data_IF_940752406491
#
_entry.id   IF_940752406491
#
_cell.length_a   1.000
_cell.length_b   1.000
_cell.length_c   1.000
_cell.angle_alpha   90.00
_cell.angle_beta   90.00
_cell.angle_gamma   90.00
#
_symmetry.space_group_name_H-M   'P 1'
#
loop_
_entity.id
_entity.type
_entity.pdbx_description
1 polymer ?
#
# COMPACT_ATOMS: atom_id res chain seq x y z
N UNK A 1 25.67 -19.54 55.28
CA UNK A 1 24.08 -19.71 54.10
C UNK A 1 24.39 -18.67 53.03
N UNK A 2 24.12 -19.27 52.17
CA UNK A 2 23.77 -18.32 50.82
C UNK A 2 22.36 -17.74 50.92
N UNK A 3 22.04 -16.21 51.08
CA UNK A 3 21.22 -15.92 51.11
C UNK A 3 20.39 -16.03 49.64
N UNK A 4 19.09 -17.14 49.99
CA UNK A 4 18.17 -17.16 48.89
C UNK A 4 17.60 -15.76 48.32
N UNK A 5 17.52 -14.99 47.51
CA UNK A 5 16.99 -14.16 46.64
C UNK A 5 15.50 -14.44 45.83
N UNK A 6 14.22 -14.43 46.48
CA UNK A 6 13.38 -14.29 45.61
C UNK A 6 12.53 -13.60 44.99
N UNK A 7 12.71 -13.72 43.59
CA UNK A 7 11.56 -12.61 42.62
C UNK A 7 10.21 -12.90 42.43
N UNK A 8 9.67 -12.13 42.45
CA UNK A 8 8.13 -12.07 42.17
C UNK A 8 7.64 -11.08 40.90
N UNK A 9 6.75 -11.55 40.04
CA UNK A 9 6.28 -10.30 39.09
C UNK A 9 4.87 -9.87 39.30
N UNK A 10 5.01 -8.54 39.98
CA UNK A 10 3.81 -7.69 40.50
C UNK A 10 3.02 -7.59 39.21
N UNK A 11 3.43 -5.89 38.34
CA UNK A 11 2.73 -6.18 37.57
C UNK A 11 3.55 -5.63 35.91
N UNK A 12 2.98 -5.07 35.10
CA UNK A 12 3.61 -4.88 34.01
C UNK A 12 3.25 -2.80 33.66
N UNK A 13 4.17 -2.31 34.01
CA UNK A 13 3.91 -0.61 33.87
C UNK A 13 4.19 -0.28 32.42
N UNK A 14 4.37 -0.92 31.59
CA UNK A 14 5.03 -0.31 30.40
C UNK A 14 3.69 0.64 29.97
N UNK A 15 2.16 0.23 29.96
CA UNK A 15 1.41 1.40 29.68
C UNK A 15 1.16 2.91 30.10
N UNK A 16 1.64 2.44 31.58
CA UNK A 16 1.45 3.80 32.49
C UNK A 16 2.78 4.80 32.13
N UNK A 17 3.80 4.33 31.99
CA UNK A 17 5.19 4.83 31.32
C UNK A 17 4.84 5.58 29.98
N UNK A 18 4.16 4.96 28.93
CA UNK A 18 3.87 5.58 27.51
C UNK A 18 2.60 6.21 28.03
N UNK A 19 1.80 6.56 29.03
CA UNK A 19 1.10 7.45 29.46
C UNK A 19 1.85 8.62 29.69
N UNK A 20 2.02 8.41 30.59
CA UNK A 20 3.31 9.80 31.52
C UNK A 20 4.19 10.54 30.37
N UNK A 21 4.95 9.34 29.66
CA UNK A 21 5.88 10.45 28.80
C UNK A 21 5.38 11.71 27.94
N UNK A 22 3.93 11.49 27.09
CA UNK A 22 3.13 12.66 26.89
C UNK A 22 2.73 13.58 27.53
N UNK A 23 2.78 13.12 28.57
CA UNK A 23 2.12 14.09 29.75
C UNK A 23 3.22 15.27 30.16
N UNK A 24 4.28 14.55 30.06
CA UNK A 24 6.01 15.76 30.65
C UNK A 24 6.36 16.09 29.22
N UNK A 25 5.88 15.47 28.34
CA UNK A 25 6.71 16.41 27.06
C UNK A 25 6.52 17.41 26.25
N UNK A 26 5.33 18.01 26.77
CA UNK A 26 4.68 19.46 26.11
C UNK A 26 4.38 19.08 24.99
N UNK A 27 3.94 18.18 23.93
CA UNK A 27 3.26 17.64 22.78
C UNK A 27 2.74 18.71 22.67
N UNK A 28 1.79 18.09 21.26
CA UNK A 28 0.47 18.79 20.92
C UNK A 28 -0.74 18.48 21.93
N UNK A 29 -1.25 20.35 22.04
CA UNK A 29 -2.46 20.56 23.00
C UNK A 29 -3.72 20.48 22.57
N UNK A 30 -3.84 20.77 20.84
CA UNK A 30 -4.86 21.29 19.79
C UNK A 30 -6.01 20.25 20.16
N UNK A 31 -6.17 19.23 20.44
CA UNK A 31 -7.12 18.41 20.86
C UNK A 31 -7.65 18.50 22.04
N UNK A 32 -6.65 18.43 23.05
CA UNK A 32 -6.79 18.73 24.26
C UNK A 32 -7.57 19.90 24.93
N UNK A 33 -7.39 21.25 24.03
CA UNK A 33 -7.94 22.22 24.13
C UNK A 33 -9.25 22.53 23.99
N UNK A 34 -9.53 21.94 22.41
CA UNK A 34 -10.56 21.87 22.08
C UNK A 34 -11.78 20.93 23.32
N UNK A 35 -11.57 19.90 23.33
CA UNK A 35 -12.11 19.84 24.19
C UNK A 35 -12.41 19.79 25.73
N UNK A 36 -11.31 20.85 26.51
CA UNK A 36 -11.54 21.60 27.87
C UNK A 36 -12.23 23.13 27.05
N UNK A 37 -11.97 23.30 25.91
CA UNK A 37 -12.98 24.81 25.86
C UNK A 37 -14.52 24.57 25.95
N UNK A 38 -14.88 25.43 26.79
CA UNK A 38 -16.68 25.70 27.07
C UNK A 38 -17.20 26.22 25.67
N UNK A 39 -16.20 27.35 24.92
CA UNK A 39 -16.67 27.55 23.22
C UNK A 39 -16.45 26.71 22.31
N UNK A 40 -17.79 26.39 21.70
CA UNK A 40 -17.61 25.76 20.08
C UNK A 40 -17.82 27.04 19.55
N UNK A 41 -16.47 27.06 18.56
CA UNK A 41 -16.74 27.90 18.00
C UNK A 41 -16.75 27.87 16.26
N UNK A 42 -17.93 27.87 15.76
CA UNK A 42 -18.23 27.53 14.63
C UNK A 42 -17.64 28.79 13.27
N UNK A 43 -16.76 28.02 12.82
CA UNK A 43 -15.96 28.40 11.76
C UNK A 43 -16.77 29.09 10.29
N UNK A 44 -16.70 30.50 10.02
CA UNK A 44 -17.71 31.04 9.01
C UNK A 44 -17.90 30.48 7.64
N UNK A 45 -16.35 29.62 7.24
CA UNK A 45 -15.56 29.41 6.44
C UNK A 45 -16.39 28.35 5.79
N UNK A 46 -16.89 26.93 6.83
CA UNK A 46 -17.41 25.66 6.64
C UNK A 46 -18.24 25.98 5.60
N UNK A 47 -18.84 26.80 4.76
CA UNK A 47 -20.03 26.60 3.49
C UNK A 47 -19.10 26.72 2.44
N UNK A 48 -17.39 26.66 2.07
CA UNK A 48 -17.01 26.68 1.11
C UNK A 48 -16.62 25.64 0.65
N UNK A 49 -16.30 24.39 1.90
CA UNK A 49 -15.59 23.23 1.17
C UNK A 49 -16.48 21.55 0.70
N UNK A 50 -18.02 21.61 1.29
CA UNK A 50 -19.06 20.72 1.39
C UNK A 50 -19.17 19.72 -0.17
N UNK A 51 -18.48 20.62 -1.06
CA UNK A 51 -18.39 20.17 -2.60
C UNK A 51 -17.71 18.48 -2.25
N UNK A 52 -16.46 18.56 -1.61
CA UNK A 52 -15.50 17.29 -1.44
C UNK A 52 -16.06 16.24 -0.60
N UNK A 53 -16.41 16.34 0.38
CA UNK A 53 -17.72 15.30 0.86
C UNK A 53 -18.71 14.79 0.41
N UNK A 54 -19.60 15.48 -0.48
CA UNK A 54 -21.03 15.26 -1.19
C UNK A 54 -20.60 14.88 -1.89
N UNK A 55 -19.25 14.41 -2.76
CA UNK A 55 -19.49 13.54 -3.78
C UNK A 55 -19.66 11.86 -3.49
N UNK A 56 -18.90 11.86 -2.30
CA UNK A 56 -19.44 10.04 -1.70
C UNK A 56 -21.10 10.03 -0.91
N UNK A 57 -22.12 11.23 -1.25
CA UNK A 57 -23.36 10.73 -1.14
C UNK A 57 -24.18 9.78 -1.25
N UNK A 58 -24.07 9.63 -2.69
CA UNK A 58 -24.89 8.84 -3.24
C UNK A 58 -24.49 7.42 -3.03
N UNK A 59 -22.99 6.86 -2.99
CA UNK A 59 -22.26 5.71 -2.35
C UNK A 59 -22.49 5.56 -0.95
N UNK A 60 -22.59 6.48 -0.09
CA UNK A 60 -22.78 6.08 1.26
C UNK A 60 -24.29 5.69 1.40
N UNK A 61 -25.22 6.64 1.01
CA UNK A 61 -26.71 6.04 0.74
C UNK A 61 -26.66 4.68 0.56
N UNK A 62 -26.40 4.06 -0.10
CA UNK A 62 -26.29 2.68 -0.90
C UNK A 62 -25.93 2.16 0.40
N UNK A 63 -24.99 1.93 1.30
CA UNK A 63 -24.40 0.89 2.10
C UNK A 63 -24.67 1.69 3.40
N UNK A 64 -25.27 2.79 4.12
CA UNK A 64 -25.82 3.32 5.05
C UNK A 64 -26.88 4.28 5.35
N UNK A 65 -27.91 4.18 6.35
CA UNK A 65 -28.98 5.16 6.20
C UNK A 65 -28.66 6.45 6.55
N UNK A 66 -29.53 7.45 6.63
CA UNK A 66 -29.08 9.17 6.74
C UNK A 66 -28.86 9.59 7.02
N UNK A 67 -29.01 8.94 8.51
CA UNK A 67 -28.14 9.87 9.89
C UNK A 67 -26.93 9.17 9.76
N UNK A 68 -26.59 8.61 9.43
CA UNK A 68 -25.23 7.82 9.38
C UNK A 68 -24.63 8.37 7.98
N UNK A 69 -25.17 7.97 7.10
CA UNK A 69 -24.33 9.37 6.09
C UNK A 69 -24.34 10.70 6.24
N UNK A 70 -25.12 11.19 7.34
CA UNK A 70 -25.02 12.70 7.48
C UNK A 70 -23.66 13.07 8.62
N UNK A 71 -24.03 11.93 9.45
CA UNK A 71 -23.00 11.78 10.28
C UNK A 71 -22.00 11.95 9.74
N UNK A 72 -21.49 10.84 9.03
CA UNK A 72 -19.88 10.92 8.03
C UNK A 72 -19.36 12.19 7.46
N UNK A 73 -20.31 12.75 6.43
CA UNK A 73 -20.29 13.78 5.96
C UNK A 73 -20.58 15.01 6.72
N UNK A 74 -20.72 15.47 8.01
CA UNK A 74 -20.59 16.31 9.00
C UNK A 74 -19.02 16.36 9.32
N UNK A 75 -18.94 14.96 9.89
CA UNK A 75 -17.47 14.88 10.04
C UNK A 75 -16.46 15.30 9.46
N UNK A 76 -16.44 14.48 8.22
CA UNK A 76 -15.64 14.88 6.83
C UNK A 76 -15.22 16.83 6.38
N UNK A 77 -16.66 17.26 6.62
CA UNK A 77 -16.88 18.51 6.14
C UNK A 77 -16.15 19.36 7.25
N UNK A 78 -16.37 18.92 8.69
CA UNK A 78 -15.44 19.50 9.57
C UNK A 78 -13.54 19.78 9.89
N UNK A 79 -13.18 18.35 8.97
CA UNK A 79 -11.94 17.54 8.35
C UNK A 79 -11.18 19.26 7.75
N UNK A 80 -12.03 19.78 6.62
CA UNK A 80 -11.76 20.30 5.68
C UNK A 80 -11.03 22.05 6.28
N UNK A 81 -11.84 22.15 7.36
CA UNK A 81 -10.94 23.80 7.70
C UNK A 81 -10.10 23.99 8.51
N UNK A 82 -8.90 24.36 7.65
CA UNK A 82 -7.72 24.55 8.77
C UNK A 82 -7.19 25.74 10.17
N UNK A 83 -8.36 26.80 9.74
CA UNK A 83 -8.48 27.46 10.71
C UNK A 83 -8.80 26.74 12.08
N UNK A 84 -9.27 25.60 12.76
CA UNK A 84 -9.47 25.56 13.87
C UNK A 84 -9.21 23.74 13.95
N UNK A 85 -9.28 23.07 15.42
CA UNK A 85 -9.43 21.94 15.55
C UNK A 85 -10.65 21.71 15.93
N UNK A 86 -11.25 20.28 16.19
CA UNK A 86 -12.11 20.17 15.99
C UNK A 86 -12.39 18.49 16.85
N UNK A 87 -13.33 18.43 17.44
CA UNK A 87 -13.25 16.87 18.46
C UNK A 87 -14.86 16.76 17.59
N UNK A 88 -15.27 15.73 16.93
CA UNK A 88 -16.49 14.74 16.76
C UNK A 88 -16.75 14.11 17.01
N UNK A 89 -18.06 13.50 17.66
CA UNK A 89 -18.75 12.25 18.00
C UNK A 89 -19.24 11.73 17.23
N UNK A 90 -19.54 10.70 17.06
CA UNK A 90 -20.25 9.69 16.11
C UNK A 90 -20.71 8.58 17.20
N UNK A 91 -21.95 8.76 17.71
CA UNK A 91 -22.65 7.81 18.39
C UNK A 91 -24.10 7.28 17.78
N UNK A 92 -24.76 6.53 18.61
CA UNK A 92 -26.02 5.78 18.17
C UNK A 92 -26.18 4.81 19.41
N UNK A 93 -27.40 4.31 19.77
CA UNK A 93 -28.34 3.31 20.60
C UNK A 93 -27.03 1.67 20.15
N UNK A 94 -27.56 0.86 20.74
CA UNK A 94 -26.85 -0.24 20.88
C UNK A 94 -27.80 -0.70 20.06
N UNK A 95 -27.08 -1.47 18.79
CA UNK A 95 -27.81 -2.42 17.87
C UNK A 95 -27.77 -2.30 16.83
N UNK A 96 -27.89 -0.29 16.56
CA UNK A 96 -27.45 0.02 15.20
C UNK A 96 -26.22 -0.61 14.44
N UNK A 97 -26.03 -0.69 13.10
CA UNK A 97 -25.35 -0.79 12.35
C UNK A 97 -23.46 0.13 12.34
N UNK A 98 -23.59 0.40 13.50
CA UNK A 98 -22.62 1.25 13.98
C UNK A 98 -21.00 0.38 13.24
N UNK A 99 -20.63 -0.64 13.32
CA UNK A 99 -19.90 -1.77 12.58
C UNK A 99 -19.90 -1.02 11.18
N UNK A 100 -20.99 -0.51 10.15
CA UNK A 100 -20.52 -0.03 9.19
C UNK A 100 -20.05 1.44 8.95
N UNK A 101 -20.52 2.46 9.71
CA UNK A 101 -20.07 3.50 9.66
C UNK A 101 -18.48 3.61 10.30
N UNK A 102 -18.11 2.75 11.24
CA UNK A 102 -16.79 2.50 11.67
C UNK A 102 -15.72 2.10 10.59
N UNK A 103 -16.37 1.17 9.77
CA UNK A 103 -15.72 0.97 8.40
C UNK A 103 -15.72 1.94 7.43
N UNK A 104 -16.79 2.51 6.96
CA UNK A 104 -16.68 3.30 6.41
C UNK A 104 -15.93 4.74 6.46
N UNK A 105 -16.26 5.17 6.92
CA UNK A 105 -15.48 6.36 7.36
C UNK A 105 -14.30 6.41 7.20
N UNK A 106 -12.96 5.54 7.60
CA UNK A 106 -11.86 4.81 7.39
C UNK A 106 -11.68 4.63 6.28
N UNK A 107 -12.62 4.06 5.14
CA UNK A 107 -12.35 4.15 3.41
C UNK A 107 -12.79 5.12 2.55
N UNK A 108 -13.65 6.05 3.26
CA UNK A 108 -13.79 7.58 3.04
C UNK A 108 -12.35 8.33 2.97
N UNK A 109 -11.86 8.10 4.23
CA UNK A 109 -10.51 9.05 4.82
C UNK A 109 -9.01 8.95 3.88
N UNK A 110 -9.49 7.46 3.64
CA UNK A 110 -8.31 6.72 2.17
C UNK A 110 -8.51 7.59 1.46
N UNK A 111 -10.02 7.30 0.71
CA UNK A 111 -10.18 8.11 -0.27
C UNK A 111 -9.84 9.63 -0.67
N UNK A 112 -10.14 10.45 0.31
CA UNK A 112 -9.83 11.37 0.62
C UNK A 112 -8.13 11.65 0.62
N UNK A 113 -7.18 10.72 0.83
CA UNK A 113 -5.83 11.11 1.17
C UNK A 113 -5.51 11.76 2.20
N UNK A 114 -6.51 11.66 2.98
CA UNK A 114 -6.25 12.08 4.51
C UNK A 114 -5.50 10.94 5.64
N UNK A 115 -3.92 11.81 6.28
CA UNK A 115 -3.58 11.26 6.64
C UNK A 115 -3.99 11.00 8.15
N UNK A 116 -4.17 9.30 8.55
CA UNK A 116 -4.77 9.01 9.66
C UNK A 116 -4.45 7.95 10.80
N UNK A 117 -4.68 8.44 11.46
CA UNK A 117 -4.54 7.79 12.61
C UNK A 117 -5.77 7.10 13.56
N UNK A 118 -5.63 5.74 13.34
CA UNK A 118 -7.15 4.83 14.09
C UNK A 118 -6.87 3.92 14.55
N UNK A 119 -7.37 3.84 16.08
CA UNK A 119 -7.38 2.94 17.26
C UNK A 119 -8.54 2.91 18.01
N UNK A 120 -8.41 1.12 18.68
CA UNK A 120 -9.05 0.65 19.66
C UNK A 120 -8.70 0.57 20.83
N UNK A 121 -8.96 0.73 21.69
CA UNK A 121 -9.09 0.16 23.20
C UNK A 121 -8.41 -1.10 22.99
N UNK A 122 -8.97 -2.25 22.51
CA UNK A 122 -8.78 -3.44 22.73
C UNK A 122 -8.14 -4.31 21.36
N UNK A 123 -6.97 -4.90 20.91
CA UNK A 123 -6.22 -5.88 20.14
C UNK A 123 -7.83 -6.24 19.30
N UNK A 124 -8.94 -6.57 19.93
CA UNK A 124 -9.86 -7.40 19.07
C UNK A 124 -10.52 -6.46 18.26
N UNK A 125 -11.14 -5.00 18.87
CA UNK A 125 -11.84 -4.17 18.46
C UNK A 125 -10.70 -3.68 17.05
N UNK A 126 -9.87 -3.09 17.22
CA UNK A 126 -8.70 -2.82 16.20
C UNK A 126 -8.90 -3.63 15.18
N UNK A 127 -8.85 -4.81 15.42
CA UNK A 127 -8.18 -6.11 14.13
C UNK A 127 -9.58 -5.93 13.23
N UNK A 128 -10.59 -6.08 13.88
CA UNK A 128 -12.38 -6.40 13.73
C UNK A 128 -12.38 -4.91 12.28
N UNK A 129 -12.37 -3.64 13.39
CA UNK A 129 -11.52 -2.58 12.07
C UNK A 129 -11.10 -2.44 10.56
N UNK A 130 -9.75 -3.26 10.80
CA UNK A 130 -8.89 -3.45 9.85
C UNK A 130 -9.68 -4.50 8.99
N UNK A 131 -9.77 -5.42 9.23
CA UNK A 131 -10.58 -6.51 8.34
C UNK A 131 -11.38 -5.88 7.46
N UNK A 132 -12.63 -5.25 8.39
CA UNK A 132 -13.91 -4.32 7.45
C UNK A 132 -13.37 -3.58 6.55
N UNK A 133 -13.00 -2.94 6.81
CA UNK A 133 -11.47 -1.82 5.77
C UNK A 133 -10.85 -2.68 5.10
N UNK A 134 -10.56 -3.43 4.63
CA UNK A 134 -10.01 -4.01 3.82
C UNK A 134 -10.63 -4.99 2.99
N UNK A 135 -11.86 -5.30 3.58
CA UNK A 135 -13.20 -5.86 2.43
C UNK A 135 -13.48 -4.65 1.57
N UNK A 136 -13.95 -3.35 2.09
CA UNK A 136 -14.11 -2.20 1.59
C UNK A 136 -13.03 -1.92 0.71
N UNK A 137 -11.68 -1.77 0.94
CA UNK A 137 -11.04 -1.66 -0.07
C UNK A 137 -10.53 -2.60 -1.12
N UNK A 138 -10.81 -3.45 -0.94
CA UNK A 138 -10.60 -4.96 -2.02
C UNK A 138 -12.07 -4.54 -3.43
N UNK A 139 -13.25 -4.64 -2.47
CA UNK A 139 -14.63 -4.86 -3.25
C UNK A 139 -14.78 -3.51 -4.01
N UNK A 140 -13.65 -2.17 -4.00
CA UNK A 140 -13.65 -1.07 -4.67
C UNK A 140 -12.15 -1.24 -5.58
N UNK A 141 -11.76 -2.19 -5.59
CA UNK A 141 -10.73 -2.87 -6.60
C UNK A 141 -12.11 -3.34 -8.24
N UNK A 142 -12.68 -4.10 -7.70
CA UNK A 142 -13.47 -4.74 -8.49
C UNK A 142 -14.76 -4.20 -9.14
N UNK A 143 -15.00 -3.17 -8.60
CA UNK A 143 -16.29 -2.23 -8.94
C UNK A 143 -15.41 -1.39 -10.23
N UNK A 144 -15.80 -1.48 -11.77
CA UNK A 144 -15.88 -0.58 -12.38
C UNK A 144 -15.86 0.84 -12.56
N UNK A 145 -16.07 1.57 -11.62
CA UNK A 145 -16.27 3.00 -11.07
C UNK A 145 -14.80 3.71 -11.18
N UNK A 146 -14.61 4.25 -12.64
CA UNK A 146 -13.28 4.87 -13.21
C UNK A 146 -12.96 6.05 -12.20
N UNK A 147 -14.19 7.06 -11.72
CA UNK A 147 -14.15 7.90 -10.85
C UNK A 147 -12.94 8.25 -9.10
N UNK A 148 -13.00 6.98 -9.01
CA UNK A 148 -11.77 7.22 -7.50
C UNK A 148 -10.65 6.37 -7.65
N UNK A 149 -9.33 7.37 -7.69
CA UNK A 149 -8.00 6.47 -7.21
C UNK A 149 -8.24 4.85 -6.67
N UNK A 150 -7.30 3.78 -7.16
CA UNK A 150 -7.16 3.58 -6.68
C UNK A 150 -6.48 3.13 -5.17
N UNK A 151 -6.87 2.10 -4.14
CA UNK A 151 -6.14 2.62 -3.07
C UNK A 151 -5.12 0.64 -3.10
N UNK A 152 -4.23 1.32 -2.80
CA UNK A 152 -3.22 0.32 -2.72
C UNK A 152 -3.01 -0.22 -0.99
N UNK A 153 -2.73 -1.68 -0.48
CA UNK A 153 -2.67 -1.87 0.62
C UNK A 153 -1.70 -1.64 1.29
N UNK A 154 -0.41 -0.82 0.33
CA UNK A 154 0.38 -0.18 0.88
C UNK A 154 0.47 1.53 1.39
N UNK A 155 -0.78 2.16 1.36
CA UNK A 155 -1.63 3.68 2.25
C UNK A 155 -1.82 2.63 3.29
N UNK A 156 -2.53 1.54 4.07
CA UNK A 156 -2.85 1.09 4.78
C UNK A 156 -1.50 0.50 5.69
N UNK A 157 -1.47 0.69 6.85
CA UNK A 157 -0.39 -0.19 8.06
C UNK A 157 -1.18 -0.61 9.32
N UNK A 158 -1.55 -1.67 9.74
CA UNK A 158 -1.91 -1.53 11.16
C UNK A 158 -0.27 -2.44 11.92
N UNK A 159 -0.32 -1.94 13.28
CA UNK A 159 1.37 -2.15 14.21
C UNK A 159 0.96 -2.27 15.21
N UNK A 160 1.68 -3.24 15.76
CA UNK A 160 1.38 -3.35 17.37
C UNK A 160 2.14 -5.23 17.73
N UNK A 161 2.04 -5.52 18.69
CA UNK A 161 2.36 -6.89 19.08
C UNK A 161 1.64 -8.31 18.44
N UNK A 162 2.65 -8.67 17.82
CA UNK A 162 2.09 -9.36 16.71
C UNK A 162 1.54 -10.75 17.63
N UNK A 163 1.44 -11.09 18.76
CA UNK A 163 1.38 -12.41 19.59
C UNK A 163 0.23 -12.28 19.97
N UNK A 164 -0.64 -10.69 19.79
CA UNK A 164 -1.80 -9.72 20.86
C UNK A 164 -2.76 -9.90 19.95
N UNK A 165 -1.96 -9.77 18.41
CA UNK A 165 -3.02 -9.38 17.37
C UNK A 165 -3.61 -10.55 16.42
N UNK A 166 -3.07 -11.77 16.85
CA UNK A 166 -3.37 -12.99 16.05
C UNK A 166 -3.36 -12.81 14.82
N UNK A 167 -2.72 -12.07 13.93
CA UNK A 167 -2.30 -11.73 12.48
C UNK A 167 -2.61 -13.09 11.56
N UNK A 168 -3.31 -12.95 10.90
CA UNK A 168 -3.61 -14.45 9.59
C UNK A 168 -4.29 -13.92 8.75
N UNK A 169 -4.18 -14.82 7.49
CA UNK A 169 -4.51 -14.71 6.59
C UNK A 169 -4.59 -13.32 5.82
N UNK A 170 -5.14 -12.12 5.27
CA UNK A 170 -5.83 -11.07 4.78
C UNK A 170 -5.13 -9.93 5.50
N UNK A 171 -5.22 -10.06 6.90
CA UNK A 171 -4.53 -9.29 8.10
C UNK A 171 -2.85 -8.52 7.72
N UNK A 172 -2.17 -9.95 6.96
CA UNK A 172 -1.15 -10.33 6.58
C UNK A 172 -0.17 -8.92 6.04
N UNK A 173 -1.04 -8.56 4.93
CA UNK A 173 -0.70 -7.67 3.66
C UNK A 173 -0.52 -6.51 4.16
N UNK A 174 -1.22 -5.56 5.22
CA UNK A 174 -1.56 -4.65 5.74
C UNK A 174 -0.58 -4.98 7.24
N UNK A 175 -0.12 -5.62 7.39
CA UNK A 175 0.31 -5.87 9.25
C UNK A 175 2.36 -5.56 9.03
N UNK A 176 2.95 -4.73 9.49
CA UNK A 176 4.15 -3.85 9.17
C UNK A 176 4.78 -4.60 9.25
N UNK A 177 5.22 -5.82 9.86
CA UNK A 177 6.24 -6.71 9.87
C UNK A 177 6.22 -7.54 8.81
N UNK A 178 5.04 -7.87 8.12
CA UNK A 178 5.18 -8.36 7.21
C UNK A 178 5.56 -7.65 5.91
N UNK A 179 4.78 -6.62 5.67
CA UNK A 179 5.11 -5.63 5.17
C UNK A 179 6.47 -4.94 4.46
N UNK A 180 7.15 -4.79 5.74
CA UNK A 180 8.20 -4.52 5.29
C UNK A 180 9.29 -5.51 5.24
N UNK A 181 8.85 -7.25 5.17
CA UNK A 181 9.62 -8.71 4.80
C UNK A 181 9.51 -8.67 3.37
N UNK A 182 8.14 -8.07 2.91
CA UNK A 182 7.99 -7.39 1.71
C UNK A 182 8.99 -7.13 0.25
N UNK A 183 9.13 -5.63 1.09
CA UNK A 183 9.70 -4.75 0.59
C UNK A 183 11.41 -5.05 0.93
N UNK A 184 11.78 -5.93 1.50
CA UNK A 184 12.91 -6.22 1.57
C UNK A 184 13.38 -6.93 0.25
N UNK A 185 12.79 -8.05 0.44
CA UNK A 185 12.45 -8.85 -0.77
C UNK A 185 12.83 -7.74 -2.51
N UNK A 186 11.69 -7.01 -2.28
CA UNK A 186 11.78 -5.77 -3.61
C UNK A 186 12.85 -4.76 -3.69
N UNK A 187 13.45 -4.83 -2.39
CA UNK A 187 14.52 -3.74 -2.86
C UNK A 187 15.88 -4.38 -2.28
N UNK A 188 15.74 -5.92 -2.43
CA UNK A 188 16.80 -6.23 -2.69
C UNK A 188 18.16 -6.14 -3.94
N UNK A 189 19.20 -6.10 -3.87
CA UNK A 189 20.27 -5.80 -5.16
C UNK A 189 20.19 -6.89 -6.17
N UNK A 190 20.47 -8.19 -5.80
CA UNK A 190 20.64 -9.50 -6.36
C UNK A 190 19.49 -10.24 -6.64
N UNK A 191 18.10 -9.86 -6.23
CA UNK A 191 16.55 -10.74 -6.43
C UNK A 191 15.40 -9.43 -6.29
N UNK A 192 15.89 -8.50 -6.46
CA UNK A 192 14.76 -7.22 -6.54
C UNK A 192 14.68 -6.34 -7.67
N UNK A 193 13.81 -5.66 -8.04
CA UNK A 193 13.10 -5.09 -8.53
C UNK A 193 14.39 -4.59 -10.13
N UNK A 194 15.27 -3.71 -9.77
CA UNK A 194 16.29 -3.59 -10.65
C UNK A 194 16.84 -4.95 -11.51
N UNK A 195 17.13 -5.59 -10.74
CA UNK A 195 17.62 -6.58 -11.08
C UNK A 195 16.33 -7.74 -12.50
N UNK A 196 15.17 -7.68 -11.60
CA UNK A 196 13.96 -8.28 -12.32
C UNK A 196 13.78 -7.24 -13.83
N UNK A 197 13.51 -5.95 -13.68
CA UNK A 197 13.30 -5.23 -14.75
C UNK A 197 14.71 -4.79 -15.47
N UNK A 198 15.85 -5.13 -14.68
CA UNK A 198 16.92 -5.16 -16.36
C UNK A 198 17.42 -6.57 -17.17
N UNK A 199 16.99 -7.48 -16.32
CA UNK A 199 16.96 -8.33 -16.36
C UNK A 199 15.83 -9.08 -17.95
N UNK A 200 14.72 -8.60 -17.58
CA UNK A 200 13.52 -8.48 -18.50
C UNK A 200 14.03 -7.64 -20.29
N UNK A 201 14.16 -6.51 -19.55
CA UNK A 201 14.63 -5.59 -20.90
C UNK A 201 15.93 -6.18 -21.45
N UNK A 202 16.87 -6.34 -21.11
CA UNK A 202 18.15 -6.93 -21.41
C UNK A 202 18.22 -8.13 -22.37
N UNK A 203 16.59 -9.41 -22.10
CA UNK A 203 16.09 -10.42 -22.53
C UNK A 203 15.19 -9.81 -23.74
N UNK A 204 14.67 -8.81 -23.75
CA UNK A 204 13.58 -7.92 -25.05
C UNK A 204 14.42 -7.25 -25.85
N UNK A 205 15.70 -6.94 -25.64
CA UNK A 205 16.61 -5.98 -26.12
C UNK A 205 17.37 -7.28 -27.02
N UNK A 206 18.35 -7.89 -26.21
CA UNK A 206 19.54 -8.85 -26.67
C UNK A 206 19.68 -9.94 -26.51
N UNK A 207 18.26 -10.51 -26.66
CA UNK A 207 17.56 -12.16 -26.79
C UNK A 207 19.00 -13.20 -27.49
N UNK A 208 19.52 -12.32 -28.68
CA UNK A 208 20.17 -13.10 -30.08
C UNK A 208 21.49 -13.54 -28.73
N UNK A 209 22.48 -12.38 -28.08
CA UNK A 209 23.43 -12.93 -27.43
C UNK A 209 23.40 -13.69 -26.56
N UNK A 210 22.58 -13.78 -25.81
CA UNK A 210 22.08 -14.69 -24.59
C UNK A 210 21.85 -15.99 -24.97
N UNK A 211 21.23 -16.05 -26.88
CA UNK A 211 20.94 -17.47 -27.36
C UNK A 211 22.25 -18.49 -27.45
N UNK A 212 23.36 -17.31 -28.30
CA UNK A 212 24.29 -17.46 -28.74
C UNK A 212 25.35 -18.37 -27.58
N UNK A 213 25.17 -17.33 -26.32
CA UNK A 213 26.22 -17.75 -25.12
C UNK A 213 25.25 -18.70 -24.59
N UNK A 214 24.14 -19.17 -24.87
CA UNK A 214 23.62 -20.58 -24.41
C UNK A 214 23.95 -21.59 -24.79
N UNK A 215 23.75 -21.54 -26.34
CA UNK A 215 24.71 -22.38 -27.54
C UNK A 215 26.04 -22.91 -26.85
N UNK A 216 26.53 -21.73 -26.94
CA UNK A 216 28.20 -22.22 -26.55
C UNK A 216 28.83 -22.44 -25.35
N UNK A 217 27.69 -22.63 -23.63
CA UNK A 217 27.75 -23.47 -23.03
C UNK A 217 27.09 -24.49 -22.94
N UNK A 218 26.43 -25.09 -23.74
CA UNK A 218 25.71 -26.66 -24.04
C UNK A 218 26.87 -26.56 -25.17
N UNK A 219 27.24 -26.35 -25.99
CA UNK A 219 28.53 -27.39 -26.96
C UNK A 219 29.39 -27.39 -26.04
N UNK A 220 30.26 -26.55 -24.90
CA UNK A 220 31.28 -27.31 -24.04
C UNK A 220 30.68 -28.39 -22.66
N UNK A 221 29.32 -28.61 -22.37
CA UNK A 221 28.93 -29.05 -21.57
C UNK A 221 28.89 -30.73 -22.37
N UNK A 222 28.64 -30.41 -23.60
CA UNK A 222 28.02 -31.77 -24.37
C UNK A 222 29.44 -32.54 -24.77
N UNK A 223 30.54 -31.72 -25.03
CA UNK A 223 31.98 -32.35 -24.94
C UNK A 223 32.29 -33.05 -23.66
N UNK A 224 31.61 -32.62 -22.39
CA UNK A 224 32.30 -33.53 -21.02
C UNK A 224 31.33 -34.60 -20.86
N UNK A 225 30.05 -34.49 -21.64
CA UNK A 225 28.77 -35.37 -21.09
C UNK A 225 28.67 -36.87 -21.63
N UNK A 226 28.76 -36.44 -23.45
CA UNK A 226 29.34 -37.47 -24.22
C UNK A 226 27.71 -37.77 -24.96
N UNK A 227 26.38 -36.69 -24.47
CA UNK A 227 25.12 -36.91 -24.52
C UNK A 227 24.21 -35.92 -25.46
N UNK A 228 24.41 -36.21 -26.59
CA UNK A 228 23.75 -35.46 -28.06
C UNK A 228 22.53 -34.89 -28.04
N UNK A 229 21.29 -35.61 -27.02
CA UNK A 229 19.91 -35.04 -27.45
C UNK A 229 20.00 -33.96 -26.47
N UNK A 230 20.47 -33.28 -25.81
CA UNK A 230 20.19 -32.26 -25.07
C UNK A 230 20.17 -30.93 -25.73
N UNK A 231 21.63 -30.96 -26.72
CA UNK A 231 21.68 -30.22 -27.66
C UNK A 231 20.74 -29.85 -28.82
N UNK A 232 19.66 -30.50 -28.91
CA UNK A 232 18.57 -30.67 -29.62
C UNK A 232 17.47 -29.85 -29.38
N UNK A 233 17.70 -29.94 -27.78
CA UNK A 233 16.50 -29.35 -27.07
C UNK A 233 16.71 -27.67 -26.83
N UNK A 234 17.77 -27.39 -27.30
CA UNK A 234 18.13 -25.98 -27.31
C UNK A 234 18.27 -25.77 -28.17
N UNK A 235 18.21 -26.25 -29.51
CA UNK A 235 18.54 -25.63 -30.79
C UNK A 235 17.95 -25.15 -31.54
N UNK A 236 16.50 -24.71 -31.10
CA UNK A 236 15.62 -24.10 -31.52
C UNK A 236 15.57 -22.93 -30.77
N UNK A 237 15.42 -21.53 -31.74
CA UNK A 237 15.43 -20.06 -31.28
C UNK A 237 14.03 -20.50 -30.42
N UNK A 238 13.54 -20.66 -30.81
CA UNK A 238 11.97 -20.47 -30.26
C UNK A 238 11.54 -21.32 -28.69
N UNK A 239 12.08 -22.33 -29.14
CA UNK A 239 12.03 -22.77 -27.57
C UNK A 239 13.01 -21.93 -26.31
N UNK A 240 14.28 -22.19 -26.82
CA UNK A 240 15.05 -20.67 -25.72
C UNK A 240 14.64 -19.78 -25.26
N UNK A 241 13.43 -18.99 -26.58
CA UNK A 241 12.76 -17.67 -26.21
C UNK A 241 11.52 -18.07 -24.91
N UNK A 242 11.08 -19.28 -25.35
CA UNK A 242 9.90 -19.43 -24.16
C UNK A 242 9.79 -20.10 -23.28
N UNK A 243 11.38 -20.74 -23.14
CA UNK A 243 11.90 -20.78 -21.61
C UNK A 243 12.39 -19.90 -21.18
N UNK A 244 13.13 -18.94 -21.69
CA UNK A 244 13.60 -17.46 -20.62
C UNK A 244 12.55 -16.55 -20.50
N UNK A 245 11.45 -16.40 -21.72
CA UNK A 245 10.71 -15.51 -20.93
C UNK A 245 9.55 -16.12 -19.76
N UNK A 246 9.05 -17.59 -19.89
CA UNK A 246 8.46 -18.19 -19.01
C UNK A 246 9.29 -18.00 -17.11
N UNK A 247 10.88 -17.95 -17.26
CA UNK A 247 11.60 -17.52 -15.72
C UNK A 247 11.17 -16.38 -15.75
N UNK A 248 11.85 -14.99 -16.76
CA UNK A 248 11.80 -13.99 -16.43
C UNK A 248 10.62 -13.17 -15.95
N UNK A 249 9.37 -13.55 -16.78
CA UNK A 249 8.11 -13.26 -16.68
C UNK A 249 7.32 -13.38 -15.51
N UNK A 250 7.49 -14.42 -15.30
CA UNK A 250 7.18 -15.23 -13.49
C UNK A 250 7.45 -14.22 -12.71
N UNK A 251 9.17 -13.96 -12.48
CA UNK A 251 9.84 -12.78 -11.94
C UNK A 251 9.46 -11.81 -11.38
N UNK A 252 9.16 -11.59 -13.16
CA UNK A 252 8.98 -9.86 -13.02
C UNK A 252 7.45 -9.53 -12.50
N UNK A 253 6.70 -10.21 -12.95
CA UNK A 253 5.45 -10.03 -12.46
C UNK A 253 5.09 -10.55 -10.98
N UNK A 254 5.43 -11.40 -10.52
CA UNK A 254 5.94 -11.17 -8.93
C UNK A 254 6.25 -10.22 -8.13
N UNK A 255 7.32 -9.65 -8.80
CA UNK A 255 8.11 -8.10 -8.15
C UNK A 255 6.82 -7.26 -8.34
N UNK A 256 6.23 -7.05 -9.79
CA UNK A 256 5.36 -6.13 -10.15
C UNK A 256 3.96 -6.03 -9.28
N UNK A 257 3.60 -7.33 -8.77
CA UNK A 257 2.13 -7.51 -7.91
C UNK A 257 3.20 -7.15 -6.39
N UNK A 258 4.26 -7.50 -5.98
CA UNK A 258 4.83 -6.81 -4.70
C UNK A 258 4.74 -5.57 -4.92
N UNK A 259 5.05 -4.73 -5.90
CA UNK A 259 5.03 -3.21 -5.67
C UNK A 259 3.50 -2.48 -5.56
N UNK A 260 3.09 -3.09 -6.83
CA UNK A 260 1.48 -2.43 -6.57
C UNK A 260 0.67 -2.35 -5.20
N UNK A 261 0.25 -3.75 -4.61
CA UNK A 261 0.34 -4.36 -2.98
C UNK A 261 0.85 -3.56 -1.89
N UNK A 262 2.34 -3.15 -2.00
CA UNK A 262 2.76 -2.89 -0.71
C UNK A 262 3.11 -1.23 -0.72
N UNK A 263 3.23 -0.95 -2.28
CA UNK A 263 3.51 0.65 -2.05
C UNK A 263 2.47 1.68 -2.72
N UNK A 264 1.95 2.70 -1.64
CA UNK A 264 1.09 3.68 -1.94
C UNK A 264 1.21 3.87 -3.29
N UNK A 265 0.02 4.30 -4.12
CA UNK A 265 -0.24 4.56 -5.67
C UNK A 265 0.21 6.33 -5.26
N UNK A 266 -0.32 6.96 -4.65
CA UNK A 266 0.46 8.44 -4.32
C UNK A 266 2.00 8.60 -4.38
N UNK A 267 2.74 7.44 -4.30
CA UNK A 267 4.59 7.46 -3.52
C UNK A 267 4.83 6.62 -5.44
N UNK A 268 4.19 5.81 -5.79
CA UNK A 268 4.55 5.46 -7.22
C UNK A 268 3.86 6.15 -7.92
N UNK A 269 3.11 6.81 -7.89
CA UNK A 269 2.52 7.81 -8.88
C UNK A 269 1.54 7.28 -10.02
N UNK A 270 0.67 7.43 -10.60
CA UNK A 270 -0.58 6.62 -11.12
C UNK A 270 0.08 6.60 -12.58
N UNK A 271 0.39 7.24 -13.25
CA UNK A 271 1.65 6.83 -14.37
C UNK A 271 1.92 5.83 -14.20
N UNK A 272 2.63 5.22 -13.29
CA UNK A 272 3.63 4.24 -12.94
C UNK A 272 2.91 2.93 -12.57
N UNK A 273 2.21 3.17 -12.03
CA UNK A 273 1.12 2.02 -11.20
C UNK A 273 0.25 1.98 -12.82
N UNK A 274 -0.02 2.20 -13.86
CA UNK A 274 -0.55 2.24 -15.44
C UNK A 274 0.23 1.33 -16.10
N UNK A 275 1.52 1.16 -16.35
CA UNK A 275 2.52 1.16 -16.83
C UNK A 275 2.76 -0.11 -16.23
N UNK A 276 3.09 -0.69 -15.18
CA UNK A 276 3.15 -1.98 -14.21
C UNK A 276 2.08 -2.76 -14.57
N UNK A 277 0.93 -1.91 -15.01
CA UNK A 277 0.14 -3.22 -15.24
C UNK A 277 -0.32 -3.57 -16.65
N UNK A 278 -0.01 -2.37 -17.53
CA UNK A 278 0.55 -2.76 -18.89
C UNK A 278 1.15 -4.02 -19.05
N UNK A 279 2.85 -3.48 -18.39
CA UNK A 279 3.90 -4.73 -18.43
C UNK A 279 3.06 -5.65 -18.72
N UNK A 280 2.20 -6.06 -17.83
CA UNK A 280 1.64 -7.53 -16.81
C UNK A 280 0.76 -7.73 -18.27
N UNK A 281 0.23 -7.22 -18.77
CA UNK A 281 -0.96 -7.56 -20.02
C UNK A 281 -0.10 -7.43 -21.41
N UNK A 282 1.07 -7.25 -21.62
CA UNK A 282 1.97 -7.15 -22.74
C UNK A 282 2.83 -8.27 -22.05
N UNK A 283 3.39 -8.94 -21.53
CA UNK A 283 3.82 -10.35 -20.97
C UNK A 283 3.13 -11.34 -21.56
N UNK A 284 2.00 -11.00 -21.00
CA UNK A 284 0.96 -12.27 -21.25
C UNK A 284 0.37 -12.17 -22.52
N UNK A 285 0.50 -11.25 -23.43
CA UNK A 285 0.45 -11.05 -24.87
C UNK A 285 1.76 -11.89 -25.41
N UNK A 286 2.75 -11.50 -24.89
CA UNK A 286 3.78 -12.13 -25.59
C UNK A 286 4.14 -13.78 -25.59
N UNK A 287 3.63 -13.93 -24.43
CA UNK A 287 3.34 -15.18 -24.14
C UNK A 287 2.58 -15.85 -24.89
N UNK A 288 1.07 -15.53 -25.00
CA UNK A 288 0.22 -16.52 -26.20
C UNK A 288 0.56 -16.35 -27.37
N UNK A 289 1.55 -15.43 -27.94
CA UNK A 289 1.58 -15.08 -29.48
C UNK A 289 3.09 -15.87 -29.16
N UNK A 290 3.63 -16.25 -28.34
CA UNK A 290 4.48 -17.21 -28.36
C UNK A 290 3.98 -18.60 -28.45
N UNK A 291 3.26 -18.77 -28.40
CA UNK A 291 2.93 -20.49 -28.37
C UNK A 291 2.10 -20.62 -29.25
N UNK A 292 1.85 -19.51 -30.45
CA UNK A 292 0.88 -19.67 -31.60
C UNK A 292 1.62 -20.83 -32.54
N UNK A 293 1.11 -22.05 -33.15
CA UNK A 293 1.67 -22.68 -34.08
C UNK A 293 2.17 -22.03 -35.32
N UNK A 294 1.78 -21.29 -35.58
CA UNK A 294 2.24 -20.26 -37.09
C UNK A 294 3.77 -19.48 -36.44
N UNK A 295 4.24 -19.71 -35.58
CA UNK A 295 5.76 -18.91 -35.43
C UNK A 295 6.93 -19.88 -36.02
N UNK A 296 6.99 -19.16 -36.73
CA UNK A 296 8.56 -19.28 -37.52
C UNK A 296 9.81 -19.33 -36.64
N UNK A 297 10.92 -20.72 -36.42
CA UNK A 297 11.94 -19.92 -35.43
C UNK A 297 12.96 -18.82 -36.06
N UNK A 298 12.78 -18.83 -37.57
CA UNK A 298 13.82 -17.93 -38.65
C UNK A 298 13.36 -17.01 -38.21
N UNK A 299 12.31 -16.65 -39.14
CA UNK A 299 11.49 -15.32 -38.47
C UNK A 299 11.81 -14.50 -37.28
N UNK A 300 11.49 -15.52 -36.37
CA UNK A 300 11.81 -15.08 -34.68
C UNK A 300 13.20 -14.44 -34.43
N UNK A 301 13.92 -15.35 -34.77
CA UNK A 301 15.28 -15.35 -35.37
C UNK A 301 15.69 -13.45 -35.55
N UNK A 302 15.18 -13.37 -36.48
CA UNK A 302 15.49 -12.41 -37.56
C UNK A 302 15.10 -10.58 -36.87
N UNK A 303 13.50 -11.36 -36.29
CA UNK A 303 13.01 -10.24 -35.49
C UNK A 303 13.63 -10.03 -34.42
N UNK A 304 13.84 -10.70 -33.17
CA UNK A 304 14.78 -10.65 -32.19
C UNK A 304 16.04 -9.75 -32.58
N UNK A 305 16.53 -10.15 -33.87
CA UNK A 305 18.06 -9.54 -34.10
C UNK A 305 17.66 -7.75 -34.65
N UNK A 306 17.10 -7.28 -35.10
CA UNK A 306 16.07 -5.87 -35.01
C UNK A 306 16.81 -5.40 -33.56
N UNK A 307 17.43 -4.11 -33.58
CA UNK A 307 17.96 -3.22 -32.70
C UNK A 307 16.93 -1.82 -32.64
N UNK A 308 16.21 -1.98 -31.20
CA UNK A 308 15.27 -0.91 -31.56
C UNK A 308 16.00 0.25 -30.63
N UNK A 309 17.28 1.21 -31.37
CA UNK A 309 17.36 2.65 -31.30
C UNK A 309 15.85 3.62 -30.66
N UNK A 310 15.91 4.03 -29.55
CA UNK A 310 14.80 5.02 -29.08
C UNK A 310 15.58 6.53 -29.31
N UNK A 311 15.63 6.96 -29.84
CA UNK A 311 16.42 8.69 -29.73
C UNK A 311 14.85 9.49 -29.14
N UNK A 312 15.46 10.07 -28.13
CA UNK A 312 14.37 10.10 -26.66
C UNK A 312 13.49 11.40 -27.40
N UNK A 313 13.29 11.50 -28.52
CA UNK A 313 12.92 12.44 -28.87
C UNK A 313 11.63 12.35 -29.97
N UNK A 314 10.78 11.27 -30.54
CA UNK A 314 9.90 10.28 -30.81
C UNK A 314 8.86 9.44 -29.96
N UNK A 315 8.63 10.08 -29.20
CA UNK A 315 7.08 9.82 -28.62
C UNK A 315 5.82 9.53 -29.29
N UNK A 316 5.97 10.29 -30.33
CA UNK A 316 4.65 9.89 -31.85
C UNK A 316 4.49 9.54 -32.55
N UNK A 317 6.10 8.53 -33.20
CA UNK A 317 5.52 8.12 -34.46
C UNK A 317 5.15 6.85 -34.48
N UNK A 318 3.59 6.73 -34.45
CA UNK A 318 3.04 5.88 -35.53
C UNK A 318 3.63 6.00 -36.45
N UNK A 319 4.79 5.37 -37.60
CA UNK A 319 5.45 5.56 -38.95
C UNK A 319 5.45 4.26 -39.54
N UNK A 320 4.14 3.96 -40.06
CA UNK A 320 4.18 2.39 -40.57
C UNK A 320 5.10 2.34 -42.14
N UNK A 321 5.89 2.77 -41.88
CA UNK A 321 6.51 3.42 -43.81
C UNK A 321 7.77 2.62 -43.43
N UNK A 322 8.34 1.19 -43.03
CA UNK A 322 9.00 0.07 -43.96
C UNK A 322 8.35 -1.14 -43.72
N UNK A 323 6.92 -1.55 -44.23
CA UNK A 323 6.81 -2.82 -44.30
C UNK A 323 7.08 -3.21 -45.49
N UNK A 324 8.13 -4.27 -45.52
CA UNK A 324 8.25 -5.21 -46.09
C UNK A 324 7.11 -6.04 -46.55
N UNK A 325 6.16 -6.22 -47.57
CA UNK A 325 4.97 -6.73 -47.86
C UNK A 325 5.97 -8.40 -47.91
N UNK A 326 5.35 -8.72 -46.71
CA UNK A 326 5.70 -10.83 -47.01
C UNK A 326 5.74 -11.41 -45.98
N UNK A 327 5.82 -10.70 -43.97
CA UNK A 327 5.55 -11.12 -43.06
C UNK A 327 4.32 -11.47 -42.36
N UNK A 328 3.98 -12.38 -41.99
CA UNK A 328 2.65 -12.94 -41.10
C UNK A 328 2.46 -12.26 -40.12
N UNK A 329 1.09 -12.04 -39.91
CA UNK A 329 0.08 -11.34 -39.01
C UNK A 329 0.66 -11.22 -37.59
N UNK A 330 1.14 -12.64 -37.52
CA UNK A 330 1.95 -12.97 -35.73
C UNK A 330 3.12 -12.27 -35.22
N UNK A 331 3.91 -12.00 -36.67
CA UNK A 331 5.27 -11.67 -36.57
C UNK A 331 5.67 -9.97 -36.01
N UNK A 332 4.29 -9.33 -36.77
CA UNK A 332 4.15 -7.75 -37.16
C UNK A 332 3.36 -7.72 -35.74
N UNK A 333 2.59 -8.34 -35.01
CA UNK A 333 2.39 -8.41 -33.74
C UNK A 333 3.45 -8.64 -32.50
N UNK A 334 4.26 -10.06 -32.96
CA UNK A 334 5.30 -9.78 -32.17
C UNK A 334 6.30 -8.69 -31.69
N UNK A 335 6.66 -8.04 -33.13
CA UNK A 335 7.24 -6.95 -33.08
C UNK A 335 7.16 -5.65 -31.94
N UNK A 336 5.43 -5.19 -32.58
CA UNK A 336 4.84 -4.76 -32.00
C UNK A 336 4.81 -4.81 -30.03
N UNK A 337 4.31 -5.93 -29.70
CA UNK A 337 4.29 -6.79 -28.23
C UNK A 337 5.90 -6.22 -27.78
N UNK A 338 7.14 -6.44 -28.53
CA UNK A 338 8.42 -6.37 -28.14
C UNK A 338 8.63 -4.69 -27.67
N UNK A 339 8.54 -4.12 -28.90
CA UNK A 339 8.46 -2.53 -28.83
C UNK A 339 7.63 -2.29 -27.49
N UNK A 340 6.59 -2.19 -27.55
CA UNK A 340 5.79 -1.68 -26.07
C UNK A 340 6.42 -2.23 -25.11
N UNK A 341 6.24 -3.57 -24.96
CA UNK A 341 7.44 -4.13 -23.28
C UNK A 341 8.44 -3.39 -23.18
N UNK A 342 9.08 -2.97 -24.41
CA UNK A 342 10.74 -1.97 -24.00
C UNK A 342 10.57 -0.77 -23.68
N UNK A 343 9.43 -0.13 -24.49
CA UNK A 343 9.04 1.45 -23.82
C UNK A 343 8.32 1.57 -22.43
N UNK A 344 7.34 1.11 -22.45
CA UNK A 344 7.22 0.51 -20.78
C UNK A 344 7.93 0.14 -19.88
N UNK A 345 9.02 -0.74 -20.00
CA UNK A 345 10.11 -1.33 -18.85
C UNK A 345 11.35 0.30 -19.24
N UNK A 346 11.68 0.54 -19.76
CA UNK A 346 12.11 1.51 -19.60
C UNK A 346 12.11 3.19 -19.19
N UNK A 347 10.75 3.42 -19.24
CA UNK A 347 9.67 4.67 -18.88
C UNK A 347 9.80 4.34 -17.37
N UNK A 348 9.67 3.25 -17.03
CA UNK A 348 9.02 2.32 -15.31
C UNK A 348 10.33 2.59 -14.82
N UNK A 349 11.54 1.98 -15.23
CA UNK A 349 12.54 2.07 -14.64
C UNK A 349 13.24 3.08 -14.23
N UNK A 350 13.71 4.25 -14.96
CA UNK A 350 13.59 6.08 -15.24
C UNK A 350 13.03 6.18 -14.16
N UNK A 351 11.36 6.30 -14.17
CA UNK A 351 10.83 6.93 -13.24
C UNK A 351 11.15 6.08 -11.71
N UNK A 352 11.06 4.64 -11.70
CA UNK A 352 11.29 4.14 -10.47
C UNK A 352 12.60 4.80 -9.76
N UNK A 353 13.85 4.87 -10.02
CA UNK A 353 15.31 4.65 -9.96
C UNK A 353 15.23 6.70 -9.89
N UNK A 354 14.38 7.27 -9.71
CA UNK A 354 13.98 8.79 -9.59
C UNK A 354 13.15 8.94 -7.69
N UNK A 355 12.48 7.58 -7.64
CA UNK A 355 11.70 8.24 -6.14
C UNK A 355 12.71 7.77 -5.19
N UNK A 356 12.21 8.26 -3.61
CA UNK A 356 13.25 8.14 -2.80
C UNK A 356 12.86 7.25 -2.36
N UNK A 357 13.40 5.82 -2.54
CA UNK A 357 13.54 4.51 -2.27
C UNK A 357 14.91 4.48 -1.06
N UNK A 358 14.57 3.25 -0.23
CA UNK A 358 15.25 2.89 0.78
C UNK A 358 16.63 2.14 0.31
N UNK A 359 17.84 3.50 0.57
CA UNK A 359 19.35 3.25 -0.04
C UNK A 359 20.12 2.27 0.82
N UNK A 360 19.57 1.83 1.93
CA UNK A 360 19.97 0.88 2.89
C UNK A 360 18.95 0.12 3.37
N UNK A 361 19.41 -1.16 2.92
CA UNK A 361 18.20 -2.25 2.79
C UNK A 361 18.51 -2.99 4.57
N UNK A 362 18.09 -2.25 5.25
CA UNK A 362 17.85 -2.68 6.86
C UNK A 362 16.52 -2.23 7.35
N UNK A 363 16.05 -3.53 7.82
CA UNK A 363 14.53 -3.62 8.86
C UNK A 363 14.22 -2.32 8.88
N UNK A 364 14.94 -1.66 9.47
CA UNK A 364 14.82 -0.50 10.21
C UNK A 364 14.62 0.46 9.41
N UNK A 365 15.21 1.05 8.33
CA UNK A 365 14.90 1.91 7.00
C UNK A 365 14.05 1.28 6.48
N UNK A 366 13.34 0.46 5.90
CA UNK A 366 12.12 -0.19 5.57
C UNK A 366 10.96 -0.16 5.99
N UNK A 367 11.00 -0.35 7.95
CA UNK A 367 10.30 0.24 8.61
C UNK A 367 9.93 1.68 8.78
N UNK A 368 11.41 2.42 8.90
CA UNK A 368 10.79 3.93 8.57
C UNK A 368 9.93 4.46 7.55
N UNK A 369 10.54 3.91 6.47
CA UNK A 369 9.58 3.94 4.90
C UNK A 369 8.25 3.99 5.13
N UNK A 370 7.54 2.36 5.68
CA UNK A 370 6.36 2.25 5.88
C UNK A 370 5.37 3.41 6.47
N UNK A 371 6.24 3.59 7.73
CA UNK A 371 5.61 4.51 8.06
C UNK A 371 5.52 5.78 7.71
N UNK A 372 6.07 6.46 7.01
CA UNK A 372 6.38 7.46 6.42
C UNK A 372 5.23 7.57 4.99
N UNK A 373 5.25 6.39 4.32
CA UNK A 373 4.49 6.28 2.75
C UNK A 373 2.88 6.07 3.32
N UNK A 374 2.39 5.42 4.45
CA UNK A 374 1.46 5.11 4.96
C UNK A 374 0.22 6.30 5.10
N UNK A 375 -1.18 6.13 4.13
CA UNK A 375 -1.77 7.37 4.94
C UNK A 375 -2.65 6.85 6.06
N UNK A 376 -2.83 5.92 5.86
CA UNK A 376 -3.42 5.27 7.13
C UNK A 376 -2.95 4.13 8.26
N UNK A 377 -3.22 4.31 9.07
CA UNK A 377 -2.61 3.63 10.31
C UNK A 377 -3.10 3.59 11.50
N UNK A 378 -3.01 1.97 11.86
CA UNK A 378 -4.21 1.51 12.68
C UNK A 378 -3.35 1.04 13.96
N UNK A 379 -3.15 1.33 14.98
CA UNK A 379 -2.73 0.91 16.35
C UNK A 379 -3.87 0.09 17.26
N UNK A 380 -3.11 -0.21 18.70
CA UNK A 380 -4.40 0.43 19.74
C UNK A 380 -3.83 1.68 20.48
N UNK A 381 -4.62 2.21 21.45
CA UNK A 381 -4.08 3.34 21.90
C UNK A 381 -2.42 3.32 22.45
N UNK A 382 -2.45 2.21 23.65
CA UNK A 382 -0.86 2.23 24.16
C UNK A 382 0.61 1.89 23.18
N UNK A 383 -0.04 1.40 21.61
CA UNK A 383 1.08 1.23 20.54
C UNK A 383 1.29 2.51 19.79
N UNK A 384 -0.03 3.22 19.83
CA UNK A 384 0.47 4.94 18.88
C UNK A 384 1.07 5.67 19.96
N UNK A 385 2.02 5.46 21.08
CA UNK A 385 3.26 5.76 21.24
C UNK A 385 4.38 6.03 20.81
N UNK A 386 4.83 4.80 19.81
CA UNK A 386 5.47 4.73 18.66
C UNK A 386 5.79 5.66 17.85
N UNK A 387 4.72 6.03 17.85
CA UNK A 387 4.50 7.82 16.67
C UNK A 387 5.42 9.08 17.03
N UNK A 388 5.31 9.14 18.21
CA UNK A 388 6.15 9.73 18.79
C UNK A 388 7.64 9.99 18.15
N UNK A 389 8.30 8.46 18.22
CA UNK A 389 9.48 8.73 17.77
C UNK A 389 10.07 9.02 16.36
N UNK A 390 9.06 8.26 15.55
CA UNK A 390 8.78 8.33 13.74
C UNK A 390 9.36 9.59 13.44
N UNK A 391 9.99 10.22 12.63
CA UNK A 391 10.13 10.67 11.46
C UNK A 391 9.31 10.94 10.56
N UNK A 392 8.25 11.36 10.58
CA UNK A 392 7.24 11.53 9.50
C UNK A 392 6.44 12.66 9.07
N UNK A 393 6.02 13.02 8.22
CA UNK A 393 4.82 13.78 7.81
C UNK A 393 3.73 13.79 8.76
N UNK A 394 3.11 14.98 9.35
CA UNK A 394 2.47 15.05 10.43
C UNK A 394 1.21 14.36 10.22
N UNK A 395 0.35 13.60 11.04
CA UNK A 395 -0.58 13.15 10.95
C UNK A 395 -1.93 13.82 11.06
N UNK A 396 -2.93 14.02 10.27
CA UNK A 396 -3.65 15.20 10.93
C UNK A 396 -5.37 14.73 11.07
N UNK A 397 -5.75 13.41 11.12
CA UNK A 397 -6.76 13.06 11.82
C UNK A 397 -6.74 11.96 12.99
N UNK A 398 -7.07 12.12 13.63
CA UNK A 398 -7.26 10.76 14.86
C UNK A 398 -8.93 10.26 14.74
N UNK A 399 -9.02 9.32 14.84
CA UNK A 399 -10.20 8.65 14.70
C UNK A 399 -9.86 7.08 15.78
N UNK A 400 -11.10 6.95 17.03
CA UNK A 400 -11.01 6.10 18.03
C UNK A 400 -12.48 5.72 17.75
N UNK A 401 -12.29 4.12 17.88
CA UNK A 401 -12.89 3.45 17.67
C UNK A 401 -12.99 2.64 19.29
N UNK A 402 -14.35 2.76 19.74
CA UNK A 402 -14.88 2.21 20.99
C UNK A 402 -14.58 3.44 22.21
N UNK A 403 -14.87 4.53 21.61
CA UNK A 403 -14.20 5.67 22.80
C UNK A 403 -14.36 6.01 24.05
N UNK A 404 -15.60 5.41 24.24
CA UNK A 404 -16.31 4.92 25.94
C UNK A 404 -15.76 4.00 26.59
N UNK A 405 -15.16 3.30 25.89
CA UNK A 405 -14.23 2.48 26.83
C UNK A 405 -12.93 2.43 26.67
N UNK A 406 -12.17 3.54 25.96
CA UNK A 406 -11.08 4.36 26.61
C UNK A 406 -10.75 4.74 28.23
N UNK A 407 -9.72 4.75 28.71
CA UNK A 407 -9.07 5.22 30.06
C UNK A 407 -8.87 6.52 28.96
N UNK A 408 -9.75 8.20 29.54
CA UNK A 408 -8.97 9.76 28.82
C UNK A 408 -7.69 8.99 29.11
N UNK A 409 -6.71 8.89 30.27
CA UNK A 409 -5.73 8.62 30.33
C UNK A 409 -4.46 8.86 28.99
N UNK A 410 -4.75 7.52 28.71
CA UNK A 410 -4.57 6.28 27.60
C UNK A 410 -4.63 7.14 26.21
N UNK A 411 -5.66 8.37 26.08
CA UNK A 411 -5.90 8.94 25.15
C UNK A 411 -5.10 10.19 24.47
N UNK A 412 -4.46 10.76 25.28
CA UNK A 412 -3.43 11.37 25.91
C UNK A 412 -2.45 11.19 24.88
N UNK A 413 -2.07 9.76 24.83
CA UNK A 413 -0.88 9.63 24.47
C UNK A 413 -0.93 10.12 22.42
N UNK A 414 -1.99 9.75 22.27
CA UNK A 414 -2.47 10.02 20.60
C UNK A 414 -2.46 11.14 20.73
N UNK A 415 -3.58 12.01 21.66
CA UNK A 415 -3.99 13.67 21.28
C UNK A 415 -2.73 14.42 21.16
N UNK A 416 -1.27 13.95 21.77
CA UNK A 416 -0.30 14.62 21.77
C UNK A 416 0.75 14.55 20.24
N UNK A 417 -0.02 13.40 19.64
CA UNK A 417 0.99 13.47 18.35
C UNK A 417 1.13 14.50 17.42
N UNK A 418 2.04 15.15 16.74
CA UNK A 418 2.31 15.85 16.15
C UNK A 418 1.23 15.91 14.87
N UNK A 419 0.99 16.87 14.43
CA UNK A 419 -0.34 17.47 13.18
C UNK A 419 -1.73 17.27 13.72
N UNK A 420 -1.84 16.23 14.58
CA UNK A 420 -3.20 16.20 14.83
C UNK A 420 -4.19 17.29 15.45
N UNK A 421 -4.73 17.63 14.52
CA UNK A 421 -6.06 18.89 14.48
C UNK A 421 -7.14 18.48 14.86
N UNK A 422 -7.41 17.12 14.35
CA UNK A 422 -9.18 16.36 14.20
C UNK A 422 -9.37 15.13 14.85
N UNK A 423 -10.21 15.22 15.63
CA UNK A 423 -10.38 14.18 15.81
C UNK A 423 -11.74 13.55 15.77
N UNK A 424 -11.97 12.46 15.40
CA UNK A 424 -13.42 11.69 15.63
C UNK A 424 -13.65 10.57 16.74
N UNK A 425 -14.14 10.78 17.69
CA UNK A 425 -14.73 9.84 18.54
C UNK A 425 -15.92 8.80 18.28
N UNK A 426 -15.77 7.58 17.95
CA UNK A 426 -17.08 6.41 17.98
C UNK A 426 -17.02 5.64 19.18
N UNK A 427 -18.54 5.94 19.15
CA UNK A 427 -18.79 5.20 20.28
C UNK A 427 -20.45 5.12 20.64
N UNK A 428 -20.28 4.42 22.25
CA UNK A 428 -21.95 4.41 22.94
C UNK A 428 -21.97 4.77 24.48
N UNK A 429 -22.41 5.62 24.62
CA UNK A 429 -22.62 6.06 25.90
C UNK A 429 -23.11 5.19 27.07
N UNK A 430 -23.98 3.83 26.69
CA UNK A 430 -24.19 2.81 27.30
C UNK A 430 -23.69 1.87 27.49
N UNK A 431 -22.38 1.34 27.23
CA UNK A 431 -22.00 0.52 27.76
C UNK A 431 -21.29 -0.87 29.01
N UNK A 432 -20.30 0.11 29.85
CA UNK A 432 -20.50 0.05 30.98
C UNK A 432 -20.61 1.76 31.77
N UNK A 433 -20.24 1.86 33.10
CA UNK A 433 -20.10 2.55 33.98
C UNK A 433 -18.82 2.72 33.84
N UNK A 434 -17.97 4.07 34.09
CA UNK A 434 -16.85 4.57 33.85
C UNK A 434 -16.20 4.05 34.94
N UNK A 435 -14.87 3.08 34.46
CA UNK A 435 -14.33 2.32 36.24
C UNK A 435 -13.81 3.62 36.98
N UNK A 436 -13.52 4.57 36.92
CA UNK A 436 -12.14 5.36 37.25
C UNK A 436 -13.59 7.09 36.60
N UNK A 437 -13.81 7.61 38.22
CA UNK A 437 -14.36 8.51 37.94
C UNK A 437 -13.39 9.73 38.09
N UNK A 438 -12.78 10.81 37.39
CA UNK A 438 -12.41 12.26 37.76
C UNK A 438 -13.41 13.21 38.23
N UNK A 439 -12.85 13.85 39.66
CA UNK A 439 -13.84 14.86 39.65
C UNK A 439 -13.67 16.43 39.20
N UNK A 440 -12.88 15.80 38.11
CA UNK A 440 -12.62 17.05 37.04
C UNK A 440 -12.41 15.85 35.64
N UNK A 441 -14.38 15.95 35.34
CA UNK A 441 -13.87 15.06 33.90
C UNK A 441 -13.78 15.49 32.64
N UNK A 442 -12.89 15.28 31.64
CA UNK A 442 -12.78 16.04 30.59
C UNK A 442 -13.71 15.53 29.53
N UNK A 443 -14.58 14.01 29.43
CA UNK A 443 -15.90 13.79 29.03
C UNK A 443 -16.81 13.84 29.63
N UNK A 444 -17.76 14.85 29.40
CA UNK A 444 -19.28 14.08 30.02
C UNK A 444 -19.15 13.47 28.61
N UNK A 445 -19.52 12.25 28.43
CA UNK A 445 -20.32 11.37 27.49
C UNK A 445 -21.79 11.26 27.78
#
# INVERSE_FOLDING_TARGET
MRESLFAIFLMNITTNNRIWSPLHMGGNLDIVKEVLSTKSLLCSHLRIDVTRAERFRARLLFVLNESQTDAILTAISALQCHHMSTVKLIWGPLGMEKTKTVSTLPWILIKLNCRTLSYAPTNVAIVEVVIRVLKLVRDSYDSDTRDISPCSLGDLLLFGKNDRLKVDGDLQDVFLDYHVDRLLEYFSPLIGWKHYFSSMKDFIEDCISYYHIALENESIKGIENGNSDKIRSVGLFLGFVKKRHSILASSLVRCIKILCTHLPVWFILQENYQNMVSILGVLDSLKNLLIQDDVDGKELEELFARKYVVDDTLLSCRDPQKFEIGKGSTSILLDNVRRECLSDLRSLHHSLKNLDLPNQISKYSVREFCFKTASFIFCTASSSNKLHSVVMEPLDLLVIDEAAQLKECESVISFQIQGIRHAILIGDECHLPAMVSSKVSLFTL
#
